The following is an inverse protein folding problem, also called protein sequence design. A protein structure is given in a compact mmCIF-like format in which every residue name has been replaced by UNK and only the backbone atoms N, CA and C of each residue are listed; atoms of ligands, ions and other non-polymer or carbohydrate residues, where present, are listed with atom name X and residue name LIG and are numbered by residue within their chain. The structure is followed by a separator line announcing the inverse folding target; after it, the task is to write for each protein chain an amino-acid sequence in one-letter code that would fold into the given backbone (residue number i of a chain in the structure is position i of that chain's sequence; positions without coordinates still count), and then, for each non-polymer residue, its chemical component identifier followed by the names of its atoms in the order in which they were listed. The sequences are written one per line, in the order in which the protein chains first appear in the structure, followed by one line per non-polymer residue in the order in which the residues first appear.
data_IF_874271726633
#
_entry.id   IF_874271726633
#
_cell.length_a   1.000
_cell.length_b   1.000
_cell.length_c   1.000
_cell.angle_alpha   90.00
_cell.angle_beta   90.00
_cell.angle_gamma   90.00
#
_symmetry.space_group_name_H-M   'P 1'
#
loop_
_entity.id
_entity.type
_entity.pdbx_description
1 polymer ?
#
# COMPACT_ATOMS: atom_id res chain seq x y z
N UNK A 1 8.33 24.57 -26.05
CA UNK A 1 7.38 24.51 -25.21
C UNK A 1 7.03 24.90 -23.86
N UNK A 2 6.03 25.13 -23.25
CA UNK A 2 6.54 25.58 -21.36
C UNK A 2 5.77 24.40 -20.77
N UNK A 3 6.40 23.70 -19.84
CA UNK A 3 5.93 23.01 -19.16
C UNK A 3 4.99 23.46 -18.09
N UNK A 4 3.59 22.76 -18.11
CA UNK A 4 2.42 23.04 -17.35
C UNK A 4 2.56 22.56 -16.19
N UNK A 5 2.87 21.55 -15.88
CA UNK A 5 2.87 20.74 -14.35
C UNK A 5 3.14 19.74 -14.15
N UNK A 6 3.86 19.02 -13.22
CA UNK A 6 4.29 18.20 -12.86
C UNK A 6 3.62 16.76 -12.66
N UNK A 7 3.87 15.93 -13.31
CA UNK A 7 2.90 14.66 -12.66
C UNK A 7 3.11 13.92 -11.34
N UNK A 8 2.37 14.00 -11.16
CA UNK A 8 2.29 12.84 -9.39
C UNK A 8 2.88 11.50 -9.41
N UNK A 9 3.65 10.94 -8.75
CA UNK A 9 4.75 9.84 -8.40
C UNK A 9 3.73 8.76 -7.78
N UNK A 10 3.63 7.61 -8.31
CA UNK A 10 3.36 6.40 -8.00
C UNK A 10 4.15 5.60 -7.79
N UNK A 11 4.40 4.69 -6.48
CA UNK A 11 4.78 3.82 -5.96
C UNK A 11 4.17 2.45 -5.65
N UNK A 12 4.74 1.16 -5.93
CA UNK A 12 4.41 -0.11 -6.11
C UNK A 12 5.09 -0.89 -5.41
N UNK A 13 4.20 -1.37 -4.37
CA UNK A 13 5.22 -2.32 -3.54
C UNK A 13 4.29 -3.71 -3.23
N UNK A 14 5.26 -4.44 -3.81
CA UNK A 14 5.33 -5.85 -3.84
C UNK A 14 5.72 -6.60 -2.78
N UNK A 15 4.85 -7.68 -1.89
CA UNK A 15 5.17 -8.63 -0.61
C UNK A 15 4.99 -9.81 -0.92
N UNK A 16 5.56 -10.59 -0.78
CA UNK A 16 5.68 -12.08 -1.01
C UNK A 16 5.56 -12.64 0.26
N UNK A 17 4.21 -13.48 1.01
CA UNK A 17 4.27 -13.67 2.28
C UNK A 17 3.75 -15.31 2.33
N UNK A 18 4.18 -15.50 3.02
CA UNK A 18 4.32 -17.78 3.52
C UNK A 18 4.21 -17.85 4.40
N UNK A 19 2.86 -17.32 4.89
CA UNK A 19 2.37 -17.59 6.45
C UNK A 19 2.72 -19.31 6.72
N UNK A 20 3.51 -19.83 7.70
CA UNK A 20 4.02 -20.61 8.71
C UNK A 20 2.67 -21.58 9.07
N UNK A 21 1.28 -20.36 9.94
CA UNK A 21 0.67 -21.42 10.55
C UNK A 21 -0.63 -20.46 10.30
N UNK A 22 -1.53 -20.73 11.20
CA UNK A 22 -2.62 -20.22 10.80
C UNK A 22 -2.84 -18.83 11.31
N UNK A 23 -2.23 -18.26 12.40
CA UNK A 23 -2.25 -16.91 13.14
C UNK A 23 -1.69 -16.20 12.19
N UNK A 24 -0.34 -16.57 11.39
CA UNK A 24 0.39 -15.46 10.94
C UNK A 24 -1.21 -15.51 9.46
N UNK A 25 -1.50 -16.41 9.07
CA UNK A 25 -2.24 -16.34 7.78
C UNK A 25 -3.51 -15.16 8.59
N UNK A 26 -4.08 -15.17 9.72
CA UNK A 26 -5.21 -13.82 10.20
C UNK A 26 -4.55 -12.93 10.74
N UNK A 27 -2.98 -12.87 10.97
CA UNK A 27 -2.28 -11.81 11.13
C UNK A 27 -2.23 -10.85 10.11
N UNK A 28 -1.53 -11.66 8.90
CA UNK A 28 -2.01 -11.03 7.54
C UNK A 28 -3.32 -10.47 6.95
N UNK A 29 -4.70 -11.60 7.35
CA UNK A 29 -5.44 -10.76 6.75
C UNK A 29 -6.24 -9.48 6.86
N UNK A 30 -5.44 -9.46 8.46
CA UNK A 30 -6.10 -8.20 9.81
C UNK A 30 -5.18 -6.99 9.18
N UNK A 31 -3.79 -7.42 8.55
CA UNK A 31 -3.42 -6.23 8.13
C UNK A 31 -3.80 -5.81 6.82
N UNK A 32 -4.09 -6.29 5.91
CA UNK A 32 -4.86 -6.21 5.04
C UNK A 32 -5.98 -5.26 4.85
N UNK A 33 -6.69 -5.38 5.68
CA UNK A 33 -8.06 -5.38 6.55
C UNK A 33 -8.51 -4.09 6.85
N UNK A 34 -6.63 -3.65 7.31
CA UNK A 34 -6.52 -1.94 7.88
C UNK A 34 -6.62 -1.10 7.00
N UNK A 35 -5.19 -1.83 5.79
CA UNK A 35 -5.47 -1.37 3.92
C UNK A 35 -6.44 -0.96 3.79
N UNK A 36 -7.28 -1.72 3.38
CA UNK A 36 -8.84 -2.02 2.34
C UNK A 36 -9.36 -0.42 2.94
N UNK A 37 -9.36 -0.74 4.87
CA UNK A 37 -10.65 0.21 5.30
C UNK A 37 -9.95 1.79 5.48
N UNK A 38 -8.78 1.58 5.37
CA UNK A 38 -7.94 3.25 4.98
C UNK A 38 -7.80 3.60 4.17
N UNK A 39 -8.36 2.88 2.54
CA UNK A 39 -8.03 3.11 1.54
C UNK A 39 -9.21 3.57 1.03
N UNK A 40 -10.67 3.37 1.15
CA UNK A 40 -11.70 3.48 0.98
C UNK A 40 -12.26 5.00 1.61
N UNK A 41 -12.97 5.15 0.37
CA UNK A 41 -13.30 6.77 1.32
C UNK A 41 -14.76 6.30 2.33
N UNK A 42 -15.06 7.11 3.23
CA UNK A 42 -15.42 7.09 4.71
C UNK A 42 -16.73 7.76 3.94
N UNK A 43 -17.78 6.94 4.20
CA UNK A 43 -19.53 8.10 4.09
C UNK A 43 -19.98 8.59 5.40
N UNK A 44 -20.49 9.71 4.73
CA UNK A 44 -20.73 10.49 5.60
C UNK A 44 -21.86 10.53 6.25
N UNK A 45 -21.87 10.26 7.41
CA UNK A 45 -23.51 10.13 7.83
C UNK A 45 -24.53 11.31 8.04
N UNK A 46 -25.16 10.32 7.27
CA UNK A 46 -26.88 10.68 6.96
C UNK A 46 -26.91 11.39 5.73
N UNK A 47 -26.05 10.98 4.46
CA UNK A 47 -25.59 11.33 3.33
C UNK A 47 -25.58 9.46 2.98
N UNK A 48 -26.66 9.67 1.69
CA UNK A 48 -26.16 8.41 0.56
C UNK A 48 -25.52 8.50 -0.45
N UNK A 49 -25.00 9.81 -0.48
CA UNK A 49 -23.83 10.16 -2.12
C UNK A 49 -22.76 11.42 -1.43
N UNK A 50 -22.66 11.67 -0.38
CA UNK A 50 -21.34 12.22 0.37
C UNK A 50 -20.49 11.45 1.15
N UNK A 51 -19.39 11.54 0.67
CA UNK A 51 -18.49 10.52 1.34
C UNK A 51 -16.59 11.58 1.45
N UNK A 52 -16.13 10.86 2.46
CA UNK A 52 -15.18 11.95 2.89
C UNK A 52 -13.63 11.45 2.18
N UNK A 53 -12.97 11.99 2.19
CA UNK A 53 -12.04 11.47 1.69
C UNK A 53 -11.06 9.94 2.21
N UNK A 54 -10.25 9.27 2.00
CA UNK A 54 -9.73 8.13 2.13
C UNK A 54 -8.68 8.45 3.22
N UNK A 55 -7.98 7.72 3.96
CA UNK A 55 -7.12 7.88 4.66
C UNK A 55 -5.62 8.33 4.41
N UNK A 56 -4.89 9.34 4.49
CA UNK A 56 -3.60 9.56 4.06
C UNK A 56 -2.57 8.31 4.15
N UNK A 57 -1.26 8.10 3.59
CA UNK A 57 -0.37 7.59 4.60
C UNK A 57 0.75 7.77 4.53
N UNK A 58 1.72 7.92 4.70
CA UNK A 58 2.93 8.21 4.76
C UNK A 58 4.23 6.91 5.07
N UNK A 59 5.05 7.39 3.71
CA UNK A 59 5.71 6.02 3.31
C UNK A 59 6.84 6.36 3.50
N UNK A 60 7.79 5.13 4.71
CA UNK A 60 8.71 5.52 5.64
C UNK A 60 9.76 4.42 4.95
N UNK A 61 10.92 4.18 4.19
CA UNK A 61 11.46 2.68 4.09
C UNK A 61 12.78 3.06 4.79
N UNK A 62 13.02 1.95 5.46
CA UNK A 62 13.93 1.79 6.84
C UNK A 62 14.81 0.30 6.79
N UNK A 63 15.97 0.87 6.89
CA UNK A 63 17.21 0.30 7.23
C UNK A 63 17.66 -0.53 8.25
N UNK A 64 18.40 -1.12 8.93
CA UNK A 64 18.55 -1.69 9.87
C UNK A 64 18.51 -0.67 11.41
N UNK A 65 19.39 0.64 10.79
CA UNK A 65 19.27 1.76 12.20
C UNK A 65 18.20 2.63 11.98
N UNK A 66 16.90 2.46 10.86
CA UNK A 66 16.64 3.88 10.96
C UNK A 66 15.97 3.64 9.32
N UNK A 67 15.25 5.32 9.16
CA UNK A 67 15.47 5.23 7.71
C UNK A 67 16.58 5.27 6.52
N UNK A 68 16.27 4.35 5.19
CA UNK A 68 17.35 4.43 4.54
C UNK A 68 17.37 6.09 3.51
N UNK A 69 18.32 6.33 3.59
CA UNK A 69 18.62 7.79 2.91
C UNK A 69 18.99 7.25 1.92
N UNK A 70 19.22 6.10 1.44
CA UNK A 70 19.54 6.44 -0.53
C UNK A 70 18.10 6.14 -1.39
N UNK A 71 16.80 5.31 -0.27
CA UNK A 71 15.94 5.46 -1.31
C UNK A 71 15.12 6.73 -1.32
N UNK A 72 14.58 7.29 -2.37
CA UNK A 72 13.63 8.68 -2.29
C UNK A 72 12.55 8.66 -1.28
N UNK A 73 12.63 9.66 -0.65
CA UNK A 73 11.18 9.79 -0.01
C UNK A 73 9.86 10.44 -0.49
N UNK A 74 8.83 10.22 -0.22
CA UNK A 74 7.47 10.53 -0.66
C UNK A 74 7.01 11.02 0.27
N UNK A 75 6.20 12.12 -0.31
CA UNK A 75 5.16 13.05 0.51
C UNK A 75 3.83 12.37 1.04
N UNK A 76 2.63 12.76 0.96
CA UNK A 76 1.70 12.06 1.63
C UNK A 76 1.29 11.43 0.39
N UNK A 77 0.70 10.55 0.60
CA UNK A 77 -0.01 9.44 -0.30
C UNK A 77 -1.33 8.72 -0.24
N UNK A 78 -2.41 8.21 -1.18
CA UNK A 78 -3.36 7.61 -1.40
C UNK A 78 -2.67 6.48 -1.52
N UNK A 79 -3.55 5.16 -0.99
CA UNK A 79 -3.35 3.80 -1.54
C UNK A 79 -4.60 3.91 -3.15
N UNK A 80 -3.65 3.54 -3.69
CA UNK A 80 -5.11 3.70 -4.78
C UNK A 80 -5.60 2.24 -5.25
N UNK A 81 -4.38 1.17 -5.08
CA UNK A 81 -5.44 -0.26 -5.47
C UNK A 81 -4.55 -1.16 -4.61
N UNK A 82 -5.29 -2.50 -4.21
CA UNK A 82 -4.47 -3.40 -3.48
C UNK A 82 -5.37 -4.94 -4.17
N UNK A 83 -3.77 -5.62 -4.54
CA UNK A 83 -4.40 -6.70 -5.73
C UNK A 83 -3.68 -7.59 -4.50
N UNK A 84 -4.29 -9.09 -4.59
CA UNK A 84 -3.54 -10.01 -3.62
C UNK A 84 -3.71 -11.23 -4.89
N UNK A 85 -2.56 -12.05 -4.43
CA UNK A 85 -2.98 -13.61 -5.51
C UNK A 85 -2.32 -14.47 -4.48
N UNK A 86 -2.77 -15.31 -4.52
CA UNK A 86 -2.89 -16.78 -3.73
C UNK A 86 -2.03 -17.71 -4.07
N UNK A 87 -1.59 -17.40 -5.89
CA UNK A 87 -0.41 -18.93 -6.26
C UNK A 87 0.54 -18.34 -6.29
N UNK A 88 1.17 -19.76 -5.73
CA UNK A 88 2.78 -19.80 -6.31
C UNK A 88 3.28 -20.68 -6.92
N UNK A 89 4.12 -19.99 -7.84
CA UNK A 89 4.55 -20.46 -9.46
C UNK A 89 3.35 -21.13 -9.95
N UNK A 90 2.00 -20.12 -10.01
CA UNK A 90 0.91 -20.51 -10.45
C UNK A 90 -0.49 -21.51 -10.43
N UNK A 91 0.21 -21.74 -9.18
CA UNK A 91 -0.62 -23.21 -8.32
C UNK A 91 -0.82 -22.86 -6.76
N UNK A 92 -2.29 -22.47 -6.81
CA UNK A 92 -2.98 -22.24 -5.12
C UNK A 92 -2.98 -22.80 -4.19
N UNK A 93 -2.38 -22.76 -3.02
CA UNK A 93 -2.46 -24.08 -2.12
C UNK A 93 -2.79 -23.41 -0.79
N UNK A 94 -3.38 -24.47 -0.17
CA UNK A 94 -4.37 -24.28 1.17
C UNK A 94 -3.81 -25.04 2.40
N UNK A 95 -4.09 -24.54 3.60
CA UNK A 95 -3.70 -25.53 4.71
C UNK A 95 -4.86 -26.47 4.61
N UNK A 96 -4.60 -27.55 5.35
CA UNK A 96 -5.45 -28.61 5.27
C UNK A 96 -6.96 -28.68 6.08
N UNK A 97 -6.38 -28.15 7.62
CA UNK A 97 -7.36 -27.62 8.81
C UNK A 97 -8.16 -26.50 8.05
N UNK A 98 -7.95 -25.37 7.71
CA UNK A 98 -8.43 -24.01 7.90
C UNK A 98 -9.32 -23.36 6.41
N UNK A 99 -8.22 -23.91 5.44
CA UNK A 99 -8.33 -23.22 4.04
C UNK A 99 -7.51 -22.01 4.11
N UNK A 100 -7.19 -21.79 4.83
CA UNK A 100 -6.10 -20.25 4.58
C UNK A 100 -5.05 -20.57 3.45
N UNK A 101 -4.74 -19.79 2.73
CA UNK A 101 -3.49 -19.91 1.75
C UNK A 101 -2.56 -19.84 2.22
N UNK A 102 -1.44 -21.15 1.45
CA UNK A 102 0.02 -21.55 2.55
C UNK A 102 0.67 -20.14 1.64
N UNK A 103 0.61 -19.58 0.34
CA UNK A 103 1.36 -18.58 0.07
C UNK A 103 0.54 -17.29 -0.43
N UNK A 104 1.05 -16.24 -0.30
CA UNK A 104 0.25 -14.85 -0.96
C UNK A 104 0.92 -13.50 -1.68
N UNK A 105 0.67 -13.15 -2.72
CA UNK A 105 1.93 -12.16 -3.00
C UNK A 105 0.15 -10.50 -3.00
N UNK A 106 0.79 -9.42 -2.40
CA UNK A 106 0.33 -8.42 -2.16
C UNK A 106 1.24 -7.41 -2.86
N UNK A 107 -0.23 -6.92 -3.94
CA UNK A 107 0.78 -5.50 -4.65
C UNK A 107 0.04 -4.42 -4.31
N UNK A 108 0.56 -3.08 -3.56
CA UNK A 108 -0.35 -1.82 -3.01
C UNK A 108 0.29 -1.14 -3.75
N UNK A 109 -0.57 0.01 -4.32
CA UNK A 109 -0.52 0.90 -5.12
C UNK A 109 -0.59 1.96 -4.57
N UNK A 110 0.76 2.83 -3.98
CA UNK A 110 0.22 4.47 -3.90
C UNK A 110 0.14 5.54 -4.84
N UNK A 111 -0.20 6.91 -4.59
CA UNK A 111 0.00 7.46 -5.62
C UNK A 111 0.08 8.62 -4.54
N UNK A 112 1.26 10.12 -5.11
CA UNK A 112 1.61 10.89 -3.81
C UNK A 112 0.84 12.24 -4.15
N UNK A 113 0.19 12.70 -3.14
CA UNK A 113 -1.13 13.79 -3.07
C UNK A 113 -0.63 15.31 -3.32
N UNK A 114 0.40 15.20 -3.21
CA UNK A 114 1.42 16.64 -3.74
C UNK A 114 2.56 16.50 -5.29
N UNK A 115 1.93 17.59 -5.48
CA UNK A 115 3.22 17.68 -6.56
C UNK A 115 4.39 18.22 -6.24
N UNK A 116 5.71 17.15 -7.08
CA UNK A 116 7.17 18.16 -6.59
C UNK A 116 8.07 18.87 -7.51
N UNK A 117 8.06 20.00 -6.73
CA UNK A 117 9.11 20.65 -7.37
C UNK A 117 10.35 20.76 -6.97
N UNK A 118 11.70 21.44 -7.27
CA UNK A 118 12.88 21.72 -7.52
C UNK A 118 13.29 21.28 -6.11
N UNK A 119 12.65 21.86 -4.95
CA UNK A 119 13.11 21.94 -3.70
C UNK A 119 12.92 20.85 -3.05
N UNK A 120 11.67 19.92 -3.24
CA UNK A 120 11.48 19.13 -3.01
C UNK A 120 12.99 17.87 -3.32
N UNK A 121 13.16 17.65 -4.18
CA UNK A 121 13.92 16.79 -4.89
C UNK A 121 15.19 17.12 -4.49
N UNK A 122 15.58 18.51 -3.72
CA UNK A 122 16.93 18.59 -2.93
C UNK A 122 16.75 18.24 -1.50
N UNK A 123 15.39 18.48 -1.03
CA UNK A 123 15.44 17.47 0.72
C UNK A 123 15.46 15.91 0.18
N UNK A 124 15.56 15.56 -0.59
CA UNK A 124 15.45 13.94 -0.90
C UNK A 124 14.28 13.13 -1.41
N UNK A 125 13.22 13.42 -1.57
CA UNK A 125 11.97 13.07 -2.51
C UNK A 125 12.41 12.67 -3.65
#
# INVERSE_FOLDING_TARGET
ALFSEPNARNITIEYDFAPRNQGESEALRDILGLFKIHAAPKRIEGSTTLMAYPSEFLLTFCGGDGENEFIAKFGRCALKSIQTSFTNAGVASFFKDTNAPTHQKVTLEFGELELLDRDHYKDGY
#
